data_IF_564400025668
#
_entry.id   IF_564400025668
#
_cell.length_a   1.000
_cell.length_b   1.000
_cell.length_c   1.000
_cell.angle_alpha   90.00
_cell.angle_beta   90.00
_cell.angle_gamma   90.00
#
_symmetry.space_group_name_H-M   'P 1'
#
loop_
_entity.id
_entity.type
_entity.pdbx_description
1 polymer ?
#
# COMPACT_ATOMS: atom_id res chain seq x y z
N UNK A 1 -15.40 -4.88 1.34
CA UNK A 1 -13.86 -4.69 1.63
C UNK A 1 -13.38 -6.45 0.95
N UNK A 2 -12.74 -6.23 -0.01
CA UNK A 2 -12.58 -7.47 -1.03
C UNK A 2 -11.84 -8.78 -0.13
N UNK A 3 -10.92 -8.37 0.66
CA UNK A 3 -10.51 -9.48 1.91
C UNK A 3 -10.95 -9.25 3.12
N UNK A 4 -11.39 -10.39 4.00
CA UNK A 4 -11.53 -10.15 5.68
C UNK A 4 -10.20 -9.75 6.44
N UNK A 5 -10.90 -9.06 7.49
CA UNK A 5 -9.87 -7.99 8.31
C UNK A 5 -8.78 -9.64 8.93
N UNK A 6 -9.13 -10.47 9.17
CA UNK A 6 -8.04 -11.42 9.98
C UNK A 6 -7.14 -11.79 9.02
N UNK A 7 -7.51 -11.78 7.64
CA UNK A 7 -6.68 -12.06 6.71
C UNK A 7 -5.72 -10.90 6.16
N UNK A 8 -5.82 -9.85 6.60
CA UNK A 8 -5.03 -8.49 6.28
C UNK A 8 -3.99 -8.59 7.88
N UNK A 9 -4.74 -8.45 8.59
CA UNK A 9 -4.25 -8.49 10.00
C UNK A 9 -2.53 -9.78 9.44
N UNK A 10 -3.13 -10.86 9.41
CA UNK A 10 -1.95 -12.14 9.22
C UNK A 10 -1.13 -11.61 8.15
N UNK A 11 -0.90 -11.12 7.05
CA UNK A 11 -0.11 -10.59 6.51
C UNK A 11 0.95 -9.23 7.12
N UNK A 12 0.16 -8.68 7.51
CA UNK A 12 0.97 -7.27 8.12
C UNK A 12 1.95 -8.35 9.17
N UNK A 13 1.69 -9.02 10.34
CA UNK A 13 2.42 -9.97 11.00
C UNK A 13 3.43 -10.85 10.54
N UNK A 14 2.90 -11.56 9.08
CA UNK A 14 4.35 -12.14 8.11
C UNK A 14 5.18 -11.23 8.24
N UNK A 15 4.78 -9.78 7.27
CA UNK A 15 5.79 -9.17 6.68
C UNK A 15 6.36 -8.60 7.87
N UNK A 16 5.74 -8.10 8.93
CA UNK A 16 6.60 -7.69 10.23
C UNK A 16 7.66 -8.58 10.53
N UNK A 17 7.63 -9.76 10.97
CA UNK A 17 8.63 -10.43 10.81
C UNK A 17 9.50 -10.85 9.99
N UNK A 18 9.31 -10.29 8.97
CA UNK A 18 10.62 -10.43 7.93
C UNK A 18 11.53 -9.28 7.53
N UNK A 19 11.28 -8.05 8.54
CA UNK A 19 12.07 -6.62 8.94
C UNK A 19 13.18 -6.85 9.91
N UNK A 20 12.48 -7.45 10.96
CA UNK A 20 13.28 -7.47 11.87
C UNK A 20 12.95 -6.30 13.11
N UNK A 21 13.27 -6.62 14.35
CA UNK A 21 13.00 -6.20 15.40
C UNK A 21 14.01 -4.54 15.60
N UNK A 22 14.94 -3.91 14.42
CA UNK A 22 15.32 -3.07 14.43
C UNK A 22 14.49 -1.96 13.98
N UNK A 23 13.66 -2.12 12.63
CA UNK A 23 12.47 -1.57 12.59
C UNK A 23 11.50 -1.09 13.06
N UNK A 24 11.65 0.91 13.62
CA UNK A 24 10.31 0.95 14.40
C UNK A 24 9.23 0.83 14.06
N UNK A 25 8.74 1.37 12.44
CA UNK A 25 7.66 1.53 11.56
C UNK A 25 7.90 1.16 10.42
N UNK A 26 6.77 0.44 9.08
CA UNK A 26 7.03 -0.02 8.29
C UNK A 26 5.87 1.35 7.65
N UNK A 27 6.40 1.91 6.57
CA UNK A 27 5.20 2.80 5.70
C UNK A 27 5.25 1.75 4.71
N UNK A 28 4.23 2.02 3.89
CA UNK A 28 3.78 1.55 2.42
C UNK A 28 3.10 2.27 1.83
N UNK A 29 3.27 3.05 0.50
CA UNK A 29 2.43 4.01 0.31
C UNK A 29 1.87 3.25 -1.21
N UNK A 30 0.56 3.64 -0.95
CA UNK A 30 -0.49 3.46 -2.66
C UNK A 30 -0.07 3.96 -3.78
N UNK A 31 1.05 4.78 -3.97
CA UNK A 31 1.68 5.50 -5.37
C UNK A 31 0.45 6.42 -5.55
N UNK A 32 0.50 7.17 -6.66
CA UNK A 32 -0.04 8.49 -6.86
C UNK A 32 0.01 8.41 -8.54
N UNK A 33 -1.46 8.78 -8.95
CA UNK A 33 -1.72 8.83 -10.28
C UNK A 33 -0.92 9.53 -11.36
N UNK A 34 -0.27 8.50 -12.15
CA UNK A 34 0.88 9.44 -13.24
C UNK A 34 0.31 9.97 -14.64
N UNK A 35 1.11 11.66 -14.30
CA UNK A 35 0.27 12.56 -15.94
C UNK A 35 0.96 11.51 -16.94
N UNK A 36 -0.26 12.03 -17.89
CA UNK A 36 0.07 11.75 -19.28
C UNK A 36 1.07 13.16 -19.46
N UNK A 37 2.05 12.63 -20.25
CA UNK A 37 2.85 13.31 -20.74
C UNK A 37 2.35 14.45 -21.74
N UNK A 38 2.63 15.79 -21.94
CA UNK A 38 2.10 17.03 -22.44
C UNK A 38 1.49 17.94 -21.69
N UNK A 39 1.90 18.28 -20.24
CA UNK A 39 1.51 18.98 -19.43
C UNK A 39 -0.47 19.64 -19.08
N UNK A 40 -1.15 18.52 -19.57
CA UNK A 40 -2.24 18.06 -19.43
C UNK A 40 -2.99 17.66 -18.24
N UNK A 41 -3.77 18.28 -17.80
CA UNK A 41 -4.47 16.85 -16.22
C UNK A 41 -4.50 16.25 -16.47
N UNK A 42 -4.62 15.40 -17.68
CA UNK A 42 -4.99 13.82 -17.89
C UNK A 42 -3.89 12.88 -17.25
N UNK A 43 -4.68 12.25 -16.71
CA UNK A 43 -3.59 11.08 -15.72
C UNK A 43 -3.66 9.20 -16.88
N UNK A 44 -2.74 8.72 -16.34
CA UNK A 44 -2.97 7.03 -16.56
C UNK A 44 -3.83 6.42 -16.00
N UNK A 45 -4.79 5.75 -16.17
CA UNK A 45 -5.88 4.68 -14.71
C UNK A 45 -4.61 4.27 -14.46
N UNK A 46 -5.07 4.85 -12.78
CA UNK A 46 -4.14 4.81 -11.53
C UNK A 46 -4.37 2.95 -11.03
N UNK A 47 -3.29 2.41 -11.29
CA UNK A 47 -3.05 1.12 -10.42
C UNK A 47 -2.68 1.15 -9.27
N UNK A 48 -2.77 0.61 -7.93
CA UNK A 48 -2.10 0.60 -6.69
C UNK A 48 -1.25 0.16 -6.37
N UNK A 49 -0.35 0.52 -6.01
CA UNK A 49 0.81 -0.56 -5.45
C UNK A 49 0.70 -1.72 -4.90
N UNK A 50 1.40 -3.01 -5.65
CA UNK A 50 0.28 -4.50 -5.40
C UNK A 50 0.68 -4.53 -3.68
N UNK A 51 1.73 -4.64 -3.22
CA UNK A 51 2.27 -4.69 -1.61
C UNK A 51 1.34 -3.75 -0.66
N UNK A 52 1.03 -2.50 -1.19
CA UNK A 52 -0.21 -1.41 -0.47
C UNK A 52 -1.29 -2.27 -0.74
N UNK A 53 -1.88 -3.17 -2.02
CA UNK A 53 -3.15 -3.49 -1.87
C UNK A 53 -3.09 -5.06 -0.65
N UNK A 54 -2.02 -5.37 -1.26
CA UNK A 54 -2.08 -6.69 -0.16
C UNK A 54 -1.92 -7.19 1.29
N UNK A 55 -1.58 -5.54 1.92
CA UNK A 55 -1.20 -5.20 3.51
C UNK A 55 -2.80 -4.29 3.71
N UNK A 56 -3.33 -3.65 2.31
CA UNK A 56 -4.56 -2.88 3.49
C UNK A 56 -6.16 -3.15 2.73
N UNK A 57 -6.03 -3.99 1.10
CA UNK A 57 -6.92 -4.24 0.27
C UNK A 57 -7.40 -3.07 0.02
N UNK A 58 -6.67 -1.89 -0.26
CA UNK A 58 -7.66 -0.70 -0.43
C UNK A 58 -6.47 -0.24 -1.50
N UNK A 59 -7.89 0.74 -2.80
CA UNK A 59 -7.13 1.13 -3.87
C UNK A 59 -7.32 2.32 -4.31
N UNK A 60 -7.24 3.21 -3.32
CA UNK A 60 -7.16 4.74 -3.41
C UNK A 60 -6.01 4.82 -3.38
N UNK A 61 -5.60 6.18 -4.18
CA UNK A 61 -4.50 6.72 -4.16
C UNK A 61 -4.12 7.49 -3.41
N UNK A 62 -2.57 8.17 -3.36
CA UNK A 62 -2.07 8.67 -2.51
C UNK A 62 -2.81 8.36 -0.56
N UNK A 63 -2.36 7.01 -0.61
CA UNK A 63 -2.87 6.29 1.15
C UNK A 63 -1.37 5.69 1.57
N UNK A 64 -1.67 6.19 2.56
CA UNK A 64 -0.26 5.37 3.66
C UNK A 64 -0.70 4.51 4.36
N UNK A 65 -0.37 3.40 4.22
CA UNK A 65 -0.23 2.35 5.44
C UNK A 65 1.21 2.38 6.33
N UNK A 66 0.60 2.31 7.54
CA UNK A 66 1.66 2.24 8.60
C UNK A 66 1.58 1.57 9.43
N UNK A 67 2.54 0.58 10.13
CA UNK A 67 2.40 -0.64 10.95
C UNK A 67 3.60 -0.77 11.60
N UNK A 68 3.36 -1.20 12.93
CA UNK A 68 4.74 -1.96 13.24
C UNK A 68 4.82 -3.32 13.11
N UNK A 69 6.82 -3.44 13.15
CA UNK A 69 6.44 -5.12 12.72
C UNK A 69 7.05 -5.90 13.62
#
# INVERSE_FOLDING_TARGET
>A
MVFDKAAIEERQRRAAGAFGDDAPLVLVSAGEPIGKPGGLDQTYPFLVHPDYYWLTGSRRSGGILAFEP
#
